data_IF_451888907246
#
_entry.id   IF_451888907246
#
_cell.length_a   1.000
_cell.length_b   1.000
_cell.length_c   1.000
_cell.angle_alpha   90.00
_cell.angle_beta   90.00
_cell.angle_gamma   90.00
#
_symmetry.space_group_name_H-M   'P 1'
#
loop_
_entity.id
_entity.type
_entity.pdbx_description
1 polymer ?
#
# COMPACT_ATOMS: atom_id res chain seq x y z
N UNK A 1 28.40 20.61 -11.80
CA UNK A 1 28.11 22.27 -11.50
C UNK A 1 28.89 22.14 -10.09
N UNK A 2 29.22 22.85 -9.86
CA UNK A 2 30.10 23.36 -8.62
C UNK A 2 28.62 24.21 -7.51
N UNK A 3 28.95 23.50 -5.94
CA UNK A 3 27.78 24.05 -5.45
C UNK A 3 28.35 25.42 -4.90
N UNK A 4 29.48 26.26 -4.83
CA UNK A 4 29.32 27.39 -4.96
C UNK A 4 28.82 28.32 -5.96
N UNK A 5 28.83 27.84 -7.31
CA UNK A 5 28.03 27.95 -8.87
C UNK A 5 26.63 28.56 -8.29
N UNK A 6 25.94 27.14 -7.88
CA UNK A 6 24.71 26.92 -7.55
C UNK A 6 23.90 28.16 -6.90
N UNK A 7 25.34 27.83 -5.45
CA UNK A 7 24.64 28.85 -4.48
C UNK A 7 24.47 30.72 -4.84
N UNK A 8 25.37 30.62 -6.13
CA UNK A 8 25.55 31.93 -6.48
C UNK A 8 24.42 32.46 -7.58
N UNK A 9 24.13 31.84 -8.35
CA UNK A 9 23.05 31.20 -9.13
C UNK A 9 21.63 31.59 -8.31
N UNK A 10 21.56 30.82 -7.54
CA UNK A 10 20.06 30.85 -6.57
C UNK A 10 19.82 32.15 -5.74
N UNK A 11 21.03 32.82 -5.45
CA UNK A 11 21.24 34.17 -4.84
C UNK A 11 21.16 35.06 -5.57
N UNK A 12 20.74 35.28 -7.01
CA UNK A 12 20.67 36.03 -7.87
C UNK A 12 19.96 35.69 -9.23
N UNK A 13 19.31 34.52 -9.33
CA UNK A 13 17.82 33.94 -10.08
C UNK A 13 17.23 34.07 -9.69
N UNK A 14 15.97 34.73 -9.42
CA UNK A 14 14.73 33.96 -8.78
C UNK A 14 13.86 32.93 -9.56
N UNK A 15 13.89 33.03 -10.53
CA UNK A 15 13.47 31.76 -12.02
C UNK A 15 14.13 30.06 -11.09
N UNK A 16 15.43 30.72 -11.20
CA UNK A 16 16.48 28.88 -10.69
C UNK A 16 16.24 28.90 -9.46
N UNK A 17 15.69 30.07 -8.06
CA UNK A 17 15.32 29.71 -7.50
C UNK A 17 13.83 29.12 -7.30
N UNK A 18 12.91 30.03 -7.70
CA UNK A 18 12.25 29.23 -8.51
C UNK A 18 11.73 28.08 -8.58
N UNK A 19 12.55 27.38 -9.52
CA UNK A 19 12.88 26.29 -9.88
C UNK A 19 13.12 25.16 -9.42
N UNK A 20 14.07 25.33 -8.48
CA UNK A 20 14.84 24.61 -7.26
C UNK A 20 13.79 24.18 -6.17
N UNK A 21 13.37 25.26 -5.56
CA UNK A 21 12.26 25.03 -4.63
C UNK A 21 10.93 24.44 -5.01
N UNK A 22 10.18 24.04 -6.09
CA UNK A 22 9.48 23.30 -6.64
C UNK A 22 9.73 22.30 -7.46
N UNK A 23 11.03 21.83 -7.53
CA UNK A 23 11.47 20.81 -7.67
C UNK A 23 11.80 19.68 -7.33
N UNK A 24 10.42 18.57 -7.42
CA UNK A 24 10.61 17.75 -6.56
C UNK A 24 11.58 16.50 -6.55
N UNK A 25 12.52 16.11 -6.21
CA UNK A 25 13.91 15.47 -6.69
C UNK A 25 13.47 14.12 -5.88
N UNK A 26 13.01 13.48 -6.71
CA UNK A 26 12.52 12.14 -6.53
C UNK A 26 13.29 11.39 -6.49
N UNK A 27 13.73 10.52 -5.14
CA UNK A 27 14.99 9.59 -4.74
C UNK A 27 14.14 8.62 -5.63
N UNK A 28 15.45 7.48 -6.06
CA UNK A 28 15.15 6.04 -7.09
C UNK A 28 13.91 5.38 -5.62
N UNK A 29 12.95 4.53 -6.64
CA UNK A 29 12.37 3.64 -5.85
C UNK A 29 12.66 2.55 -4.77
N UNK A 30 12.33 2.89 -3.49
CA UNK A 30 13.05 1.44 -2.55
C UNK A 30 12.17 0.71 -2.04
N UNK A 31 12.66 -0.20 -2.30
CA UNK A 31 11.96 -1.50 -2.19
C UNK A 31 11.33 -2.05 -1.00
N UNK A 32 12.02 -1.40 0.41
CA UNK A 32 11.47 -1.14 1.94
C UNK A 32 10.20 -0.32 1.94
N UNK A 33 10.25 0.30 1.33
CA UNK A 33 8.86 1.45 1.06
C UNK A 33 7.60 0.86 0.70
N UNK A 34 7.57 -0.05 0.03
CA UNK A 34 6.45 -1.19 -0.38
C UNK A 34 6.31 -1.80 0.48
N UNK A 35 7.14 -2.73 1.71
CA UNK A 35 7.10 -3.51 2.57
C UNK A 35 6.24 -3.20 3.87
N UNK A 36 4.77 -3.37 3.88
CA UNK A 36 4.06 -2.55 4.57
C UNK A 36 3.51 -4.14 5.72
N UNK A 37 3.47 -4.12 6.54
CA UNK A 37 2.76 -5.11 7.64
C UNK A 37 1.25 -5.34 7.37
N UNK A 38 0.75 -6.26 8.75
CA UNK A 38 -0.40 -6.17 8.16
C UNK A 38 -1.36 -4.83 8.91
N UNK A 39 -2.88 -4.93 8.33
CA UNK A 39 -3.64 -3.78 8.94
C UNK A 39 -4.65 -4.29 10.40
N UNK A 40 -4.03 -3.14 10.90
CA UNK A 40 -4.67 -3.43 12.50
C UNK A 40 -5.72 -1.87 12.30
N UNK A 41 -6.38 -1.86 12.46
CA UNK A 41 -7.71 -0.77 12.45
C UNK A 41 -8.73 -0.74 13.69
N UNK A 42 -9.53 0.17 14.30
CA UNK A 42 -9.93 0.38 15.14
C UNK A 42 -11.19 1.09 14.61
N UNK A 43 -12.63 0.62 14.12
CA UNK A 43 -13.44 1.59 13.88
C UNK A 43 -14.16 2.03 15.04
N UNK A 44 -14.24 1.62 16.24
CA UNK A 44 -14.96 1.77 17.53
C UNK A 44 -14.32 0.86 18.72
N UNK A 45 -13.75 1.62 19.29
CA UNK A 45 -12.14 1.66 20.69
C UNK A 45 -13.65 0.86 21.61
N UNK A 46 -14.36 0.60 22.05
CA UNK A 46 -15.15 -0.14 23.15
C UNK A 46 -16.80 0.03 22.51
N UNK A 47 -17.62 -1.16 22.68
CA UNK A 47 -18.94 -1.11 22.51
C UNK A 47 -19.39 -2.39 23.77
N UNK A 48 -20.21 -2.04 24.31
CA UNK A 48 -20.95 -3.03 25.16
C UNK A 48 -22.37 -3.65 24.10
N UNK A 49 -22.55 -4.51 23.72
CA UNK A 49 -24.01 -5.03 23.25
C UNK A 49 -25.15 -4.91 23.98
N UNK A 50 -26.43 -4.36 23.37
CA UNK A 50 -27.58 -4.58 23.63
C UNK A 50 -28.46 -5.79 23.74
N UNK A 51 -29.28 -6.09 24.20
CA UNK A 51 -30.01 -7.58 24.34
C UNK A 51 -30.57 -7.74 23.49
N UNK A 52 -30.46 -7.07 21.98
CA UNK A 52 -30.86 -7.65 20.70
C UNK A 52 -29.81 -7.44 19.78
N UNK A 53 -28.43 -7.44 20.07
CA UNK A 53 -26.90 -7.26 19.56
C UNK A 53 -25.83 -8.47 19.66
N UNK A 54 -25.35 -8.84 19.38
CA UNK A 54 -24.24 -10.03 19.10
C UNK A 54 -23.05 -9.53 18.33
N UNK A 55 -21.91 -9.82 18.66
CA UNK A 55 -20.65 -9.53 18.34
C UNK A 55 -20.14 -11.11 17.83
N UNK A 56 -19.95 -11.29 16.22
CA UNK A 56 -19.44 -11.99 15.78
C UNK A 56 -18.23 -11.67 15.49
N UNK A 57 -17.24 -12.79 15.64
CA UNK A 57 -15.95 -13.17 15.55
C UNK A 57 -15.34 -14.10 14.21
N UNK A 58 -14.79 -13.31 13.00
CA UNK A 58 -14.04 -14.06 11.98
C UNK A 58 -12.83 -13.84 11.73
N UNK A 59 -11.82 -15.69 11.64
CA UNK A 59 -10.93 -15.11 11.32
C UNK A 59 -10.30 -16.13 10.56
N UNK A 60 -8.88 -16.26 9.64
CA UNK A 60 -8.86 -16.72 8.15
C UNK A 60 -7.69 -17.60 9.36
N UNK A 61 -7.90 -18.76 9.15
CA UNK A 61 -6.82 -19.98 9.43
C UNK A 61 -5.81 -19.95 8.16
N UNK A 62 -4.44 -19.45 8.72
CA UNK A 62 -3.53 -19.15 8.02
C UNK A 62 -3.22 -18.50 6.52
N UNK A 63 -3.68 -16.98 7.05
CA UNK A 63 -4.01 -15.90 5.85
C UNK A 63 -2.28 -15.87 4.89
N UNK A 64 -1.32 -15.98 5.93
CA UNK A 64 0.07 -15.24 4.73
C UNK A 64 0.26 -16.94 4.17
N UNK A 65 0.41 -17.91 4.31
CA UNK A 65 0.49 -19.14 3.32
C UNK A 65 -0.84 -19.48 2.31
N UNK A 66 -1.48 -19.31 2.77
CA UNK A 66 -2.65 -19.06 1.66
C UNK A 66 -2.69 -18.02 0.47
N UNK A 67 -2.17 -17.26 0.78
CA UNK A 67 -1.51 -16.15 -0.07
C UNK A 67 -0.55 -16.37 -0.64
N UNK A 68 0.29 -16.62 -0.36
CA UNK A 68 1.68 -17.67 -0.44
C UNK A 68 1.54 -18.88 -1.68
N UNK A 69 0.55 -19.55 -1.48
CA UNK A 69 -0.19 -20.81 -2.52
C UNK A 69 -0.74 -20.30 -3.79
N UNK A 70 -1.77 -19.23 -3.33
CA UNK A 70 -3.46 -18.92 -3.82
C UNK A 70 -2.62 -17.70 -5.12
N UNK A 71 -1.70 -16.81 -4.52
CA UNK A 71 -1.60 -15.62 -5.12
C UNK A 71 -0.33 -15.59 -6.46
N UNK A 72 -0.33 -14.88 -7.39
CA UNK A 72 0.63 -14.42 -8.13
C UNK A 72 1.77 -13.92 -7.07
N UNK A 73 3.33 -14.22 -7.49
CA UNK A 73 4.28 -13.70 -6.66
C UNK A 73 5.63 -13.55 -7.87
N UNK A 74 6.07 -12.56 -7.48
CA UNK A 74 7.32 -12.31 -8.70
C UNK A 74 8.33 -12.78 -8.48
N UNK A 75 8.84 -13.50 -9.81
CA UNK A 75 10.90 -14.17 -9.63
C UNK A 75 11.41 -13.43 -10.51
N UNK A 76 12.57 -13.81 -10.56
CA UNK A 76 13.85 -12.77 -11.33
C UNK A 76 13.98 -11.29 -11.20
N UNK A 77 13.90 -10.70 -11.91
CA UNK A 77 14.56 -9.17 -11.85
C UNK A 77 13.39 -8.38 -12.42
N UNK A 78 12.77 -7.35 -11.78
CA UNK A 78 12.58 -5.92 -12.41
C UNK A 78 13.29 -5.94 -13.61
N UNK A 79 12.15 -5.06 -14.49
CA UNK A 79 12.50 -3.80 -15.37
C UNK A 79 11.76 -2.64 -14.60
N UNK A 80 13.07 -1.47 -14.62
CA UNK A 80 13.00 -0.37 -14.30
C UNK A 80 12.41 0.71 -15.53
N UNK A 81 11.40 1.21 -14.77
CA UNK A 81 10.66 2.17 -16.10
C UNK A 81 10.77 3.34 -15.21
N UNK A 82 11.55 4.64 -15.85
CA UNK A 82 11.15 6.13 -15.22
C UNK A 82 10.77 6.78 -16.05
N UNK A 83 10.27 6.64 -17.36
CA UNK A 83 8.96 7.24 -18.55
C UNK A 83 8.32 6.39 -18.86
N UNK A 84 7.38 7.38 -19.95
CA UNK A 84 6.31 7.03 -20.74
C UNK A 84 5.61 5.80 -20.35
N UNK A 85 4.83 6.55 -19.16
CA UNK A 85 4.24 5.08 -18.28
C UNK A 85 3.03 4.57 -18.97
N UNK A 86 2.39 3.59 -18.86
CA UNK A 86 1.47 2.74 -19.78
C UNK A 86 0.19 2.76 -18.42
N UNK A 87 -0.60 2.19 -18.62
CA UNK A 87 -1.56 1.91 -17.83
C UNK A 87 -1.20 0.77 -16.55
N UNK A 88 -1.68 1.18 -15.77
CA UNK A 88 -1.19 0.55 -14.64
C UNK A 88 -1.49 -0.85 -14.61
N UNK A 89 -2.42 -1.54 -14.80
CA UNK A 89 -2.57 -3.03 -15.17
C UNK A 89 -1.98 -3.53 -15.87
N UNK A 90 -1.15 -3.19 -16.68
CA UNK A 90 -0.21 -3.60 -17.61
C UNK A 90 1.02 -3.83 -16.57
N UNK A 91 1.08 -3.46 -15.16
CA UNK A 91 2.49 -3.54 -14.27
C UNK A 91 1.84 -4.67 -13.38
N UNK A 92 2.82 -5.10 -12.93
CA UNK A 92 2.70 -6.10 -11.92
C UNK A 92 4.51 -5.86 -11.42
N UNK A 93 4.41 -5.38 -9.68
CA UNK A 93 5.16 -5.90 -9.26
C UNK A 93 5.27 -4.32 -7.98
N UNK A 94 6.44 -3.61 -8.26
CA UNK A 94 6.10 -2.03 -6.82
C UNK A 94 5.78 -1.01 -7.85
N UNK A 95 5.03 0.26 -7.31
CA UNK A 95 5.09 1.39 -8.32
C UNK A 95 5.39 2.44 -7.13
N UNK A 96 5.91 3.61 -7.68
CA UNK A 96 5.69 4.86 -6.85
C UNK A 96 5.89 5.59 -7.71
N UNK A 97 4.52 5.95 -7.20
CA UNK A 97 3.29 7.27 -7.67
C UNK A 97 2.75 8.52 -6.58
N UNK A 98 2.22 9.51 -7.06
CA UNK A 98 1.35 10.06 -6.35
C UNK A 98 -0.50 10.05 -6.37
N UNK A 99 -0.54 10.05 -5.88
CA UNK A 99 -2.22 9.29 -5.62
C UNK A 99 -3.20 10.42 -4.41
N UNK A 100 -4.07 10.41 -4.94
CA UNK A 100 -5.17 11.51 -4.80
C UNK A 100 -6.24 10.17 -4.03
N UNK A 101 -6.65 10.12 -2.90
CA UNK A 101 -7.65 9.70 -2.24
C UNK A 101 -9.19 9.90 -2.43
N UNK A 102 -9.84 8.84 -2.55
CA UNK A 102 -11.29 9.82 -2.56
C UNK A 102 -12.16 10.28 -0.98
N UNK A 103 -12.32 11.50 -1.03
CA UNK A 103 -12.91 12.27 0.56
C UNK A 103 -13.54 11.45 1.58
N UNK A 104 -14.55 10.46 0.85
CA UNK A 104 -15.15 9.64 1.69
C UNK A 104 -14.96 8.11 1.33
N UNK A 105 -13.92 7.80 2.43
CA UNK A 105 -14.39 5.77 1.90
C UNK A 105 -14.08 5.35 3.66
N UNK A 106 -15.09 3.88 3.70
CA UNK A 106 -15.45 4.64 5.22
C UNK A 106 -13.59 2.96 5.59
N UNK A 107 -13.36 2.63 4.47
CA UNK A 107 -12.49 1.49 4.77
C UNK A 107 -11.01 2.16 3.75
N UNK A 108 -10.05 2.74 4.11
CA UNK A 108 -9.19 3.28 3.22
C UNK A 108 -8.23 2.03 2.64
N UNK A 109 -7.81 2.06 1.48
CA UNK A 109 -7.24 1.17 0.72
C UNK A 109 -5.77 1.23 1.29
N UNK A 110 -4.81 2.10 0.64
CA UNK A 110 -3.93 2.69 0.66
C UNK A 110 -2.82 2.58 2.16
N UNK A 111 -1.88 2.42 2.13
CA UNK A 111 -1.05 2.25 3.77
C UNK A 111 -0.06 4.13 3.44
N UNK A 112 0.04 4.23 4.57
CA UNK A 112 1.12 5.20 4.75
C UNK A 112 1.74 5.57 6.34
N UNK A 113 2.96 5.46 5.99
CA UNK A 113 3.75 5.68 7.36
C UNK A 113 3.75 7.05 7.56
N UNK A 114 3.16 7.33 8.75
CA UNK A 114 3.64 8.72 9.25
C UNK A 114 3.43 8.84 10.46
N UNK A 115 4.36 9.28 11.29
CA UNK A 115 4.77 9.72 12.77
C UNK A 115 5.06 8.40 13.62
N UNK A 116 5.84 7.56 13.10
CA UNK A 116 5.87 6.15 13.66
C UNK A 116 5.15 4.94 13.70
N UNK A 117 3.53 5.90 12.92
CA UNK A 117 3.01 4.45 12.98
C UNK A 117 2.95 4.51 11.14
N UNK A 118 1.89 2.73 11.17
CA UNK A 118 1.35 2.65 9.50
C UNK A 118 -0.38 2.85 9.87
N UNK A 119 -0.79 3.94 8.77
CA UNK A 119 -2.47 4.65 8.67
C UNK A 119 -2.49 4.02 7.69
N UNK A 120 -4.25 4.25 7.48
CA UNK A 120 -4.56 4.29 6.61
C UNK A 120 -5.29 5.69 6.34
N UNK A 121 -4.92 6.48 5.90
CA UNK A 121 -5.57 8.13 5.55
C UNK A 121 -6.48 8.71 4.08
N UNK A 122 -6.84 9.28 4.12
CA UNK A 122 -7.91 9.88 2.91
C UNK A 122 -7.06 11.40 2.94
N UNK A 123 -6.21 11.35 2.91
CA UNK A 123 -5.48 13.16 3.48
C UNK A 123 -3.92 13.00 4.51
N UNK A 124 -3.01 13.00 2.98
CA UNK A 124 -1.75 13.28 3.44
C UNK A 124 -1.28 13.94 4.77
N UNK A 125 -1.93 15.33 4.70
CA UNK A 125 -1.49 16.40 5.83
C UNK A 125 -2.40 16.07 7.32
N UNK A 126 -3.58 15.44 6.80
CA UNK A 126 -4.44 15.16 7.78
C UNK A 126 -3.66 13.70 8.90
N UNK A 127 -2.96 13.36 8.14
CA UNK A 127 -2.43 12.13 8.88
C UNK A 127 -0.58 12.57 9.63
N UNK A 128 -0.12 13.29 9.03
CA UNK A 128 1.05 14.07 9.23
C UNK A 128 0.57 14.47 10.81
N UNK A 129 -0.42 15.53 10.61
CA UNK A 129 -0.69 16.54 11.49
C UNK A 129 -1.73 15.94 12.89
N UNK A 130 -1.82 14.39 12.55
CA UNK A 130 -2.80 13.62 13.26
C UNK A 130 -3.94 14.19 13.69
N UNK A 131 -4.71 15.35 12.65
CA UNK A 131 -5.78 16.21 12.64
C UNK A 131 -7.04 15.22 12.81
N UNK A 132 -8.05 15.90 13.91
CA UNK A 132 -8.93 14.70 14.34
C UNK A 132 -10.15 15.10 14.05
N UNK A 133 -10.00 16.78 12.98
CA UNK A 133 -11.19 17.55 13.27
C UNK A 133 -11.63 17.23 11.34
N UNK A 134 -12.82 17.92 10.64
CA UNK A 134 -13.46 17.64 9.31
C UNK A 134 -12.58 18.22 8.67
N UNK A 135 -11.66 17.36 7.44
CA UNK A 135 -10.43 18.10 6.79
C UNK A 135 -11.22 19.00 5.88
N UNK A 136 -10.44 20.18 5.80
CA UNK A 136 -10.44 21.50 4.90
C UNK A 136 -9.43 21.41 3.79
N UNK A 137 -8.18 20.70 3.40
CA UNK A 137 -7.06 20.24 3.04
C UNK A 137 -7.63 20.49 1.40
N UNK A 138 -7.15 21.16 0.49
CA UNK A 138 -7.14 20.99 -0.77
C UNK A 138 -6.98 19.14 -1.31
N UNK A 139 -6.72 19.03 -2.75
CA UNK A 139 -6.64 18.04 -3.39
C UNK A 139 -4.85 17.82 -3.43
N UNK A 140 -4.10 18.57 -3.80
CA UNK A 140 -2.54 18.67 -3.29
C UNK A 140 -1.71 18.67 -1.70
N UNK A 141 -2.81 18.64 -1.22
CA UNK A 141 -2.39 18.64 0.23
C UNK A 141 -3.11 17.31 0.81
N UNK A 142 -3.76 16.85 0.33
CA UNK A 142 -4.32 16.03 0.07
C UNK A 142 -3.53 14.33 -0.05
N UNK A 143 -2.75 14.67 -1.24
CA UNK A 143 -2.62 13.79 -2.13
C UNK A 143 -1.22 12.82 -1.31
N UNK A 144 -1.57 11.89 -1.56
CA UNK A 144 -0.46 11.19 -0.84
C UNK A 144 0.74 10.60 -1.56
N UNK A 145 2.27 10.59 -1.69
CA UNK A 145 3.14 10.14 -2.61
C UNK A 145 3.67 8.69 -1.95
N UNK A 146 3.72 7.88 -2.67
CA UNK A 146 4.11 6.56 -1.80
C UNK A 146 4.65 5.50 -2.84
N UNK A 147 5.46 4.30 -2.27
CA UNK A 147 5.25 3.19 -2.93
C UNK A 147 4.31 1.82 -2.90
N UNK A 148 3.47 1.94 -3.55
CA UNK A 148 2.80 0.75 -3.31
C UNK A 148 2.74 -1.14 -4.35
N UNK A 149 2.62 -1.86 -3.91
CA UNK A 149 2.35 -2.81 -4.94
C UNK A 149 1.44 -2.72 -5.90
N UNK A 150 1.19 -2.92 -6.79
CA UNK A 150 0.40 -2.76 -8.17
C UNK A 150 -0.96 -3.35 -7.60
N UNK A 151 -0.93 -4.26 -7.26
CA UNK A 151 -2.25 -5.34 -6.67
C UNK A 151 -2.98 -4.77 -5.80
N UNK A 152 -2.63 -3.60 -4.96
CA UNK A 152 -2.92 -2.88 -3.75
C UNK A 152 -3.11 -1.22 -4.41
N UNK A 153 -2.79 -1.15 -5.49
CA UNK A 153 -3.25 0.47 -6.42
C UNK A 153 -4.48 -0.09 -7.21
N UNK A 154 -4.31 -1.38 -8.09
CA UNK A 154 -5.40 -1.73 -8.79
C UNK A 154 -6.70 -1.66 -7.78
N UNK A 155 -6.53 -2.46 -6.69
CA UNK A 155 -7.87 -2.35 -5.57
C UNK A 155 -8.05 -0.77 -5.00
N UNK A 156 -6.96 0.19 -4.90
CA UNK A 156 -7.16 1.84 -4.48
C UNK A 156 -8.49 1.74 -5.54
N UNK A 157 -7.88 2.31 -6.85
CA UNK A 157 -8.33 2.54 -8.42
C UNK A 157 -10.17 1.91 -8.52
N UNK A 158 -9.98 1.25 -7.65
CA UNK A 158 -11.57 0.47 -8.06
C UNK A 158 -12.21 1.15 -6.64
N UNK A 159 -11.53 1.74 -5.50
CA UNK A 159 -12.64 2.01 -4.94
C UNK A 159 -12.46 3.56 -4.97
N UNK A 160 -12.06 4.25 -5.44
CA UNK A 160 -12.28 5.71 -6.23
C UNK A 160 -10.78 6.52 -5.82
N UNK A 161 -9.95 5.60 -5.99
CA UNK A 161 -8.39 6.77 -5.87
C UNK A 161 -8.48 7.00 -7.32
N UNK A 162 -6.90 7.91 -7.68
CA UNK A 162 -6.67 8.47 -8.50
C UNK A 162 -5.51 8.74 -8.65
N UNK A 163 -4.81 8.28 -9.63
CA UNK A 163 -3.11 8.15 -9.84
C UNK A 163 -2.96 9.64 -10.30
N UNK A 164 -2.24 10.34 -9.61
CA UNK A 164 -1.79 11.87 -10.05
C UNK A 164 -1.06 12.30 -10.75
N UNK A 165 0.36 11.24 -10.53
CA UNK A 165 1.55 10.89 -11.59
C UNK A 165 2.02 9.62 -10.55
N UNK A 166 2.56 8.91 -12.25
CA UNK A 166 3.86 8.19 -11.74
C UNK A 166 4.80 8.65 -11.81
N UNK A 167 6.12 7.91 -10.69
CA UNK A 167 7.24 8.53 -10.80
C UNK A 167 8.32 7.70 -11.38
N UNK A 168 8.56 6.19 -10.53
CA UNK A 168 9.18 4.85 -11.36
C UNK A 168 8.27 3.90 -11.02
N UNK A 169 8.32 2.95 -11.79
CA UNK A 169 7.64 1.48 -12.22
C UNK A 169 8.92 0.28 -11.95
N UNK A 170 8.72 -0.30 -10.98
CA UNK A 170 9.63 -2.19 -11.07
C UNK A 170 8.54 -3.17 -11.77
N UNK A 171 8.60 -3.37 -12.79
CA UNK A 171 7.69 -4.48 -13.05
C UNK A 171 8.56 -5.62 -13.41
N UNK A 172 8.02 -6.74 -13.11
CA UNK A 172 8.52 -8.13 -13.02
C UNK A 172 7.80 -8.66 -14.00
N UNK A 173 8.38 -8.78 -14.89
CA UNK A 173 7.67 -9.77 -16.35
C UNK A 173 7.73 -11.07 -16.21
N UNK A 174 8.42 -11.53 -15.13
CA UNK A 174 8.13 -13.41 -14.50
C UNK A 174 7.78 -13.47 -13.28
N UNK A 175 6.50 -14.33 -13.18
CA UNK A 175 5.65 -14.48 -12.14
C UNK A 175 5.69 -15.66 -12.23
N UNK A 176 5.09 -16.37 -11.25
CA UNK A 176 5.03 -17.88 -10.52
C UNK A 176 3.18 -17.96 -9.53
N UNK A 177 2.67 -19.43 -9.67
CA UNK A 177 1.37 -18.93 -9.14
C UNK A 177 2.04 -20.80 -8.54
N UNK A 178 2.90 -21.62 -8.52
CA UNK A 178 3.64 -22.51 -8.13
C UNK A 178 5.20 -22.57 -7.34
N UNK A 179 5.01 -21.58 -6.98
CA UNK A 179 6.96 -21.38 -5.86
C UNK A 179 6.47 -21.61 -5.00
N UNK A 180 5.83 -21.54 -4.01
CA UNK A 180 5.23 -21.50 -2.55
C UNK A 180 4.50 -23.10 -2.50
N UNK A 181 3.57 -23.48 -3.70
CA UNK A 181 2.21 -24.54 -3.39
C UNK A 181 2.83 -25.35 -2.83
N UNK A 182 3.99 -26.46 -3.21
CA UNK A 182 3.94 -27.83 -2.72
C UNK A 182 4.61 -27.37 -1.60
N UNK A 183 5.86 -26.82 -0.91
CA UNK A 183 6.13 -26.39 0.02
C UNK A 183 4.95 -26.12 1.49
N UNK A 184 3.94 -25.29 0.84
CA UNK A 184 2.56 -25.09 1.89
C UNK A 184 1.78 -25.98 1.88
N UNK A 185 1.39 -26.75 0.87
CA UNK A 185 0.87 -28.20 0.58
C UNK A 185 0.89 -28.99 2.11
N UNK A 186 2.55 -28.94 1.44
CA UNK A 186 3.31 -30.47 2.55
C UNK A 186 3.01 -29.72 4.01
N UNK A 187 3.09 -28.79 4.47
CA UNK A 187 2.94 -28.22 5.97
C UNK A 187 1.00 -27.87 6.55
N UNK A 188 0.72 -27.69 5.10
CA UNK A 188 -0.56 -27.71 5.77
C UNK A 188 -1.49 -28.81 5.90
N UNK A 189 -0.53 -30.31 5.21
CA UNK A 189 -1.10 -31.55 5.68
C UNK A 189 -0.51 -31.41 6.87
N UNK A 190 0.53 -31.74 7.25
CA UNK A 190 1.15 -32.23 8.55
C UNK A 190 0.12 -31.02 9.67
N UNK A 191 0.08 -29.63 9.49
CA UNK A 191 -0.74 -28.96 10.39
C UNK A 191 -2.47 -30.13 10.48
N UNK A 192 -2.84 -30.28 9.46
CA UNK A 192 -4.55 -30.60 9.76
C UNK A 192 -4.43 -32.01 10.25
N UNK A 193 -3.45 -33.14 9.69
CA UNK A 193 -3.00 -34.19 10.63
C UNK A 193 -2.73 -34.54 12.14
N UNK A 194 -2.09 -33.19 11.97
CA UNK A 194 -1.46 -33.21 14.24
C UNK A 194 -2.84 -32.30 14.38
N UNK A 195 -4.10 -31.63 13.96
CA UNK A 195 -4.90 -31.51 14.90
C UNK A 195 -6.19 -32.19 15.26
N UNK A 196 -5.79 -33.34 14.82
CA UNK A 196 -6.67 -34.41 15.72
C UNK A 196 -8.37 -33.99 14.99
N UNK A 197 -9.06 -35.22 15.11
CA UNK A 197 -10.49 -35.53 14.58
C UNK A 197 -11.85 -34.48 14.97
N UNK A 198 -11.53 -33.59 15.99
CA UNK A 198 -12.85 -33.24 16.56
C UNK A 198 -12.67 -31.58 16.30
N UNK A 199 -11.93 -31.24 15.34
CA UNK A 199 -12.08 -29.64 14.74
C UNK A 199 -12.58 -29.73 13.27
N UNK A 200 -13.16 -30.11 12.75
CA UNK A 200 -13.55 -30.39 11.05
C UNK A 200 -15.26 -30.57 10.90
N UNK A 201 -15.94 -30.23 12.02
CA UNK A 201 -17.30 -29.68 12.30
C UNK A 201 -17.35 -28.11 11.77
N UNK A 202 -16.81 -27.62 12.08
CA UNK A 202 -16.87 -26.20 12.69
C UNK A 202 -16.56 -25.34 11.60
N UNK A 203 -15.70 -25.81 10.25
CA UNK A 203 -15.31 -25.19 8.98
C UNK A 203 -16.03 -25.42 7.96
N UNK A 204 -16.95 -26.18 8.08
CA UNK A 204 -18.25 -26.50 7.57
C UNK A 204 -19.48 -25.74 7.20
N UNK A 205 -19.45 -24.45 7.81
CA UNK A 205 -21.01 -23.76 7.69
C UNK A 205 -20.33 -22.21 6.97
N UNK A 206 -20.22 -22.46 5.38
CA UNK A 206 -20.68 -20.97 4.64
C UNK A 206 -22.13 -21.34 4.19
#
# INVERSE_FOLDING_TARGET
MWECKINRELRHDEEIKEYFDNYDLMDPLELRHAFYGGRTNATKLFHECKDDEEIRYTDFTSLHPWCNKMTRTVIGHPRVITENFGDISTYFGLINCTVLPPPRLFHPVLPYRTQGKLMFPLCKSCADMCNQSPCTHSERERAIQGTWCSVELEKALEKGYSILQMHEVWHFPETSVNLFKDYVNTFLKIKQESSGYRLYQSSSVV
#
